data_IF_657392265512
#
_entry.id   IF_657392265512
#
_cell.length_a   1.000
_cell.length_b   1.000
_cell.length_c   1.000
_cell.angle_alpha   90.00
_cell.angle_beta   90.00
_cell.angle_gamma   90.00
#
_symmetry.space_group_name_H-M   'P 1'
#
loop_
_entity.id
_entity.type
_entity.pdbx_description
1 polymer ?
#
# COMPACT_ATOMS: atom_id res chain seq x y z
N UNK A 1 8.28 -11.60 -18.33
CA UNK A 1 6.71 -11.73 -18.10
C UNK A 1 5.85 -12.68 -17.06
N UNK A 2 6.89 -14.07 -17.57
CA UNK A 2 6.74 -14.71 -16.45
C UNK A 2 8.01 -15.08 -15.95
N UNK A 3 8.69 -14.39 -15.90
CA UNK A 3 10.51 -13.94 -15.32
C UNK A 3 10.28 -13.88 -13.89
N UNK A 4 8.89 -13.02 -13.48
CA UNK A 4 8.35 -12.00 -12.46
C UNK A 4 7.68 -13.62 -11.14
N UNK A 5 7.12 -14.15 -12.04
CA UNK A 5 5.75 -15.15 -11.75
C UNK A 5 6.84 -16.36 -11.12
N UNK A 6 5.68 -16.79 -10.09
CA UNK A 6 5.92 -18.13 -9.51
C UNK A 6 6.00 -19.71 -10.80
N UNK A 7 5.56 -19.28 -11.72
CA UNK A 7 5.35 -20.58 -12.68
C UNK A 7 6.19 -20.17 -13.97
N UNK A 8 6.05 -20.94 -14.75
CA UNK A 8 6.62 -21.41 -15.95
C UNK A 8 5.57 -21.41 -16.86
N UNK A 9 5.74 -21.00 -18.28
CA UNK A 9 4.53 -21.10 -19.03
C UNK A 9 3.94 -22.75 -19.07
N UNK A 10 5.08 -23.55 -19.15
CA UNK A 10 4.29 -25.09 -19.30
C UNK A 10 3.93 -25.55 -18.37
N UNK A 11 3.98 -24.98 -16.70
CA UNK A 11 3.36 -25.23 -15.83
C UNK A 11 1.52 -24.76 -15.38
N UNK A 12 1.66 -23.09 -16.27
CA UNK A 12 0.71 -22.89 -16.22
C UNK A 12 -0.42 -23.57 -17.42
N UNK A 13 -0.16 -23.88 -18.93
CA UNK A 13 -0.72 -24.48 -19.85
C UNK A 13 -1.22 -26.16 -18.74
N UNK A 14 -0.50 -26.59 -18.43
CA UNK A 14 -0.69 -27.96 -17.12
C UNK A 14 -1.64 -27.93 -16.38
N UNK A 15 -1.22 -26.48 -15.64
CA UNK A 15 -2.71 -26.02 -14.67
C UNK A 15 -3.96 -25.44 -14.94
N UNK A 16 -3.96 -24.91 -16.36
CA UNK A 16 -4.97 -24.47 -16.80
C UNK A 16 -6.47 -25.13 -16.79
N UNK A 17 -6.34 -26.44 -17.20
CA UNK A 17 -7.26 -27.45 -17.35
C UNK A 17 -7.94 -27.93 -15.79
N UNK A 18 -6.88 -27.98 -14.99
CA UNK A 18 -7.80 -28.10 -13.23
C UNK A 18 -8.58 -26.51 -12.80
N UNK A 19 -7.93 -25.58 -13.53
CA UNK A 19 -9.01 -24.29 -13.04
C UNK A 19 -9.87 -24.20 -14.03
N UNK A 20 -10.15 -24.42 -15.56
CA UNK A 20 -11.48 -24.08 -15.94
C UNK A 20 -12.59 -25.57 -14.96
N UNK A 21 -11.74 -26.40 -14.44
CA UNK A 21 -13.12 -27.20 -14.31
C UNK A 21 -13.28 -27.03 -12.86
N UNK A 22 -12.26 -25.92 -12.01
CA UNK A 22 -12.62 -25.82 -10.78
C UNK A 22 -13.22 -24.70 -10.26
N UNK A 23 -13.52 -23.98 -11.89
CA UNK A 23 -15.01 -22.87 -12.57
C UNK A 23 -15.66 -23.44 -12.68
N UNK A 24 -16.16 -24.27 -13.83
CA UNK A 24 -17.22 -25.30 -13.87
C UNK A 24 -18.12 -25.60 -12.37
N UNK A 25 -16.88 -25.83 -11.55
CA UNK A 25 -17.60 -26.65 -10.24
C UNK A 25 -17.68 -25.51 -9.45
N UNK A 26 -17.33 -24.38 -9.37
CA UNK A 26 -17.92 -22.91 -8.22
C UNK A 26 -19.34 -22.57 -9.10
N UNK A 27 -19.70 -22.92 -10.36
CA UNK A 27 -20.94 -22.14 -10.96
C UNK A 27 -21.70 -23.60 -10.43
N UNK A 28 -22.08 -24.58 -10.95
CA UNK A 28 -22.83 -25.59 -9.94
C UNK A 28 -22.87 -25.95 -8.87
N UNK A 29 -21.75 -25.14 -8.19
CA UNK A 29 -21.72 -25.48 -6.75
C UNK A 29 -20.95 -24.34 -5.68
N UNK A 30 -21.90 -23.44 -5.68
CA UNK A 30 -21.30 -21.97 -5.39
C UNK A 30 -21.30 -21.86 -3.82
N UNK A 31 -20.70 -22.45 -3.09
CA UNK A 31 -20.85 -22.35 -1.65
C UNK A 31 -19.38 -20.64 -1.15
N UNK A 32 -20.22 -20.14 -0.51
CA UNK A 32 -19.50 -19.00 -0.08
C UNK A 32 -17.90 -19.25 0.48
N UNK A 33 -17.68 -20.79 1.04
CA UNK A 33 -16.29 -21.17 1.69
C UNK A 33 -15.59 -21.51 0.27
N UNK A 34 -15.59 -21.26 -0.77
CA UNK A 34 -14.92 -21.69 -1.92
C UNK A 34 -14.62 -20.30 -3.17
N UNK A 35 -15.43 -19.42 -2.57
CA UNK A 35 -15.43 -18.14 -3.51
C UNK A 35 -14.61 -17.16 -2.92
N UNK A 36 -13.27 -16.75 -3.25
CA UNK A 36 -12.69 -16.08 -2.84
C UNK A 36 -11.37 -14.87 -3.74
N UNK A 37 -10.82 -14.15 -3.11
CA UNK A 37 -10.33 -13.06 -4.17
C UNK A 37 -8.68 -13.65 -4.56
N UNK A 38 -8.51 -14.47 -3.76
CA UNK A 38 -6.95 -15.19 -3.70
C UNK A 38 -7.44 -16.64 -3.39
N UNK A 39 -6.54 -17.67 -4.18
CA UNK A 39 -6.57 -18.75 -4.49
C UNK A 39 -4.84 -19.83 -4.37
N UNK A 40 -5.15 -20.52 -3.33
CA UNK A 40 -3.91 -21.50 -3.17
C UNK A 40 -3.44 -22.71 -4.42
N UNK A 41 -3.11 -22.05 -5.57
CA UNK A 41 -3.03 -23.06 -7.01
C UNK A 41 -1.69 -23.95 -6.45
N UNK A 42 -2.26 -25.05 -6.52
CA UNK A 42 -1.31 -26.23 -6.79
C UNK A 42 -0.74 -26.23 -7.86
N UNK A 43 0.08 -25.99 -8.33
CA UNK A 43 1.03 -26.30 -9.70
C UNK A 43 1.09 -27.54 -10.29
N UNK A 44 0.66 -27.84 -11.04
CA UNK A 44 0.94 -28.98 -12.46
C UNK A 44 2.16 -28.86 -12.77
N UNK A 45 3.23 -29.80 -12.57
CA UNK A 45 4.59 -30.15 -13.24
C UNK A 45 4.42 -31.28 -13.95
N UNK A 46 3.47 -32.02 -14.04
CA UNK A 46 3.48 -32.99 -15.19
C UNK A 46 1.95 -33.43 -15.09
N UNK A 47 1.66 -34.46 -16.36
CA UNK A 47 0.54 -35.13 -16.38
C UNK A 47 -0.33 -36.11 -15.21
N UNK A 48 0.59 -36.18 -14.22
CA UNK A 48 0.19 -36.90 -13.03
C UNK A 48 0.55 -36.59 -11.61
N UNK A 49 0.93 -35.42 -11.88
CA UNK A 49 1.28 -34.42 -10.74
C UNK A 49 0.69 -32.78 -10.61
N UNK A 50 -0.10 -32.38 -9.77
CA UNK A 50 -1.57 -33.65 -9.27
C UNK A 50 -2.00 -34.61 -10.81
N UNK A 51 -2.58 -35.60 -9.68
CA UNK A 51 -3.12 -36.48 -10.36
C UNK A 51 -4.06 -35.94 -10.94
N UNK A 52 -4.81 -34.85 -10.44
CA UNK A 52 -5.97 -34.64 -11.08
C UNK A 52 -5.65 -33.60 -12.42
N UNK A 53 -4.74 -33.58 -13.00
CA UNK A 53 -4.10 -33.05 -14.02
C UNK A 53 -4.71 -33.68 -15.59
N UNK A 54 -4.18 -35.06 -15.33
CA UNK A 54 -4.83 -35.96 -16.43
C UNK A 54 -6.66 -35.97 -16.19
N UNK A 55 -7.21 -36.52 -15.40
CA UNK A 55 -8.31 -36.45 -15.10
C UNK A 55 -9.14 -35.17 -15.67
N UNK A 56 -8.45 -34.07 -15.52
CA UNK A 56 -9.19 -32.37 -16.02
C UNK A 56 -8.71 -32.52 -17.40
N UNK A 57 -7.82 -32.50 -17.80
CA UNK A 57 -7.54 -32.78 -19.61
C UNK A 57 -8.69 -33.44 -19.91
N UNK A 58 -8.42 -34.72 -19.66
CA UNK A 58 -9.77 -35.85 -20.56
C UNK A 58 -11.21 -35.29 -19.98
N UNK A 59 -11.42 -35.19 -18.78
CA UNK A 59 -13.14 -33.97 -18.98
C UNK A 59 -13.04 -33.01 -19.84
N UNK A 60 -12.07 -31.87 -19.91
CA UNK A 60 -12.74 -31.14 -21.06
C UNK A 60 -12.82 -31.52 -22.04
N UNK A 61 -11.75 -32.54 -22.54
CA UNK A 61 -12.04 -32.97 -23.66
C UNK A 61 -13.08 -33.91 -24.08
N UNK A 62 -13.88 -34.60 -23.12
CA UNK A 62 -15.25 -35.24 -22.94
C UNK A 62 -16.36 -34.30 -23.20
N UNK A 63 -15.86 -33.20 -22.35
CA UNK A 63 -17.38 -31.99 -22.84
C UNK A 63 -17.18 -31.22 -24.08
N UNK A 64 -15.73 -31.74 -24.68
CA UNK A 64 -15.91 -31.02 -25.73
C UNK A 64 -16.56 -31.62 -27.11
N UNK A 65 -16.01 -32.81 -26.87
CA UNK A 65 -16.54 -33.87 -27.88
C UNK A 65 -18.33 -34.27 -27.28
N UNK A 66 -18.71 -34.06 -26.82
CA UNK A 66 -20.29 -34.19 -26.33
C UNK A 66 -20.67 -33.37 -26.89
N UNK A 67 -20.20 -31.67 -26.57
CA UNK A 67 -20.79 -30.72 -27.14
C UNK A 67 -21.34 -30.81 -28.66
N UNK A 68 -19.68 -31.36 -29.24
CA UNK A 68 -19.15 -31.49 -31.07
C UNK A 68 -20.73 -32.52 -30.91
N UNK A 69 -20.64 -33.61 -30.82
CA UNK A 69 -21.64 -34.60 -30.86
C UNK A 69 -23.12 -34.37 -30.86
N UNK A 70 -23.53 -32.99 -29.64
CA UNK A 70 -24.98 -32.73 -29.83
C UNK A 70 -25.25 -31.63 -30.76
N UNK A 71 -24.70 -30.98 -31.45
CA UNK A 71 -24.80 -29.99 -32.00
C UNK A 71 -25.79 -30.13 -32.84
N UNK A 72 -26.21 -31.57 -33.65
CA UNK A 72 -27.48 -31.41 -34.59
C UNK A 72 -28.93 -32.11 -33.88
N UNK A 73 -28.27 -32.28 -32.51
CA UNK A 73 -29.42 -33.17 -32.26
C UNK A 73 -30.01 -32.56 -30.62
N UNK A 74 -29.12 -31.73 -30.25
CA UNK A 74 -29.55 -30.67 -28.72
C UNK A 74 -28.49 -29.56 -29.21
N UNK A 75 -29.03 -28.69 -30.15
CA UNK A 75 -28.41 -27.18 -30.32
C UNK A 75 -28.25 -26.23 -28.94
N UNK A 76 -28.91 -26.71 -28.59
CA UNK A 76 -29.06 -25.60 -26.92
C UNK A 76 -27.74 -25.74 -25.75
N UNK A 77 -27.71 -27.88 -25.67
CA UNK A 77 -27.14 -27.92 -24.90
C UNK A 77 -25.39 -27.92 -25.95
N UNK A 78 -25.09 -27.97 -26.99
CA UNK A 78 -24.06 -27.50 -27.36
C UNK A 78 -23.80 -26.23 -27.69
N UNK A 79 -24.36 -25.46 -27.79
CA UNK A 79 -24.02 -23.98 -27.96
C UNK A 79 -23.75 -23.79 -26.53
N UNK A 80 -24.22 -24.33 -25.68
CA UNK A 80 -23.82 -23.78 -23.93
C UNK A 80 -22.28 -24.16 -23.75
N UNK A 81 -22.29 -25.56 -24.03
CA UNK A 81 -20.71 -26.18 -23.82
C UNK A 81 -19.69 -25.56 -24.31
N UNK A 82 -20.07 -25.33 -26.14
CA UNK A 82 -19.20 -25.02 -27.11
C UNK A 82 -18.50 -23.50 -26.36
N UNK A 83 -19.68 -22.92 -26.02
CA UNK A 83 -19.64 -21.13 -25.53
C UNK A 83 -18.68 -21.31 -24.34
N UNK A 84 -18.76 -22.29 -23.42
CA UNK A 84 -17.58 -21.95 -22.33
C UNK A 84 -16.31 -21.89 -22.30
N UNK A 85 -16.26 -23.32 -23.53
CA UNK A 85 -14.94 -23.48 -23.37
C UNK A 85 -14.04 -22.67 -24.63
N UNK A 86 -15.29 -21.87 -25.67
CA UNK A 86 -14.27 -21.28 -26.54
C UNK A 86 -13.98 -19.93 -26.32
N UNK A 87 -14.59 -19.13 -25.03
CA UNK A 87 -14.25 -18.11 -24.21
C UNK A 87 -13.30 -17.95 -23.64
N UNK A 88 -13.37 -19.57 -22.83
CA UNK A 88 -11.84 -20.13 -22.10
C UNK A 88 -11.03 -19.92 -22.43
N UNK A 89 -10.71 -20.53 -23.84
CA UNK A 89 -9.40 -20.55 -24.70
C UNK A 89 -8.70 -19.50 -24.99
N UNK A 90 -8.92 -18.03 -25.16
CA UNK A 90 -8.81 -16.80 -25.12
C UNK A 90 -7.71 -16.22 -23.38
N UNK A 91 -8.60 -16.94 -22.40
CA UNK A 91 -8.17 -16.53 -20.87
C UNK A 91 -7.06 -17.66 -20.53
N UNK A 92 -7.39 -18.82 -21.07
CA UNK A 92 -6.80 -19.99 -20.17
C UNK A 92 -5.45 -20.25 -21.43
N UNK A 93 -5.06 -19.33 -22.08
CA UNK A 93 -4.19 -19.17 -23.54
C UNK A 93 -2.09 -19.19 -22.71
N UNK A 94 -1.62 -19.00 -23.87
CA UNK A 94 -0.32 -18.36 -23.36
C UNK A 94 0.13 -17.38 -22.65
N UNK A 95 -1.02 -16.33 -22.79
CA UNK A 95 -0.16 -15.06 -22.25
C UNK A 95 -0.45 -15.01 -20.90
N UNK A 96 0.76 -14.17 -20.36
CA UNK A 96 1.15 -14.33 -18.97
C UNK A 96 0.49 -13.54 -17.84
N UNK A 97 -0.87 -14.38 -18.13
CA UNK A 97 -1.55 -13.66 -16.61
C UNK A 97 -1.91 -14.58 -15.05
N UNK A 98 -2.49 -14.26 -14.25
CA UNK A 98 -2.40 -15.02 -13.19
C UNK A 98 -3.18 -16.46 -13.44
N UNK A 99 -2.99 -17.39 -12.52
CA UNK A 99 -3.69 -18.33 -12.94
C UNK A 99 -4.86 -18.57 -12.72
N UNK A 100 -5.32 -18.19 -11.36
CA UNK A 100 -7.22 -17.63 -11.34
C UNK A 100 -7.17 -16.49 -10.93
N UNK A 101 -8.58 -16.58 -11.52
CA UNK A 101 -9.13 -14.97 -11.38
C UNK A 101 -10.94 -15.51 -11.61
N UNK A 102 -12.01 -15.13 -10.72
CA UNK A 102 -12.79 -15.94 -10.71
C UNK A 102 -14.23 -14.80 -11.63
N UNK A 103 -13.49 -13.35 -11.82
CA UNK A 103 -14.01 -12.48 -12.63
C UNK A 103 -14.29 -13.29 -14.29
N UNK A 104 -12.82 -14.09 -14.91
CA UNK A 104 -13.07 -14.40 -15.89
C UNK A 104 -14.06 -15.53 -16.28
N UNK A 105 -14.43 -16.27 -15.10
CA UNK A 105 -15.92 -17.08 -15.32
C UNK A 105 -17.16 -16.37 -16.02
N UNK A 106 -17.15 -15.02 -15.72
CA UNK A 106 -18.55 -14.33 -15.98
C UNK A 106 -19.35 -14.27 -17.02
N UNK A 107 -17.79 -14.04 -18.41
CA UNK A 107 -19.04 -14.07 -19.56
C UNK A 107 -18.97 -15.62 -20.38
N UNK A 108 -17.64 -16.76 -19.68
CA UNK A 108 -18.17 -18.06 -20.48
C UNK A 108 -19.38 -18.70 -19.86
N UNK A 109 -19.83 -18.29 -18.59
CA UNK A 109 -21.05 -19.08 -17.89
C UNK A 109 -22.37 -18.80 -17.91
N UNK A 110 -22.22 -17.47 -19.14
CA UNK A 110 -23.57 -17.10 -19.62
C UNK A 110 -24.55 -17.80 -19.81
N UNK A 111 -24.18 -18.89 -20.65
CA UNK A 111 -25.35 -19.73 -21.11
C UNK A 111 -25.31 -21.31 -21.00
N UNK A 112 -24.71 -21.61 -19.76
CA UNK A 112 -24.49 -22.84 -18.91
C UNK A 112 -25.82 -23.28 -18.34
N UNK A 113 -26.47 -22.20 -17.31
CA UNK A 113 -27.71 -21.95 -16.71
C UNK A 113 -29.18 -22.22 -18.25
N UNK A 114 -28.66 -22.20 -19.32
CA UNK A 114 -30.06 -21.76 -20.48
C UNK A 114 -30.57 -23.56 -20.51
N UNK A 115 -29.68 -24.16 -20.62
CA UNK A 115 -30.31 -25.83 -20.89
C UNK A 115 -30.77 -26.32 -19.49
N UNK A 116 -30.23 -26.23 -18.48
CA UNK A 116 -30.78 -26.26 -17.06
C UNK A 116 -32.35 -25.72 -16.97
N UNK A 117 -32.12 -24.42 -17.04
CA UNK A 117 -33.41 -23.66 -16.88
C UNK A 117 -34.57 -24.12 -17.80
N UNK A 118 -33.97 -24.50 -19.26
CA UNK A 118 -35.13 -25.13 -19.78
C UNK A 118 -35.37 -26.40 -19.62
N UNK A 119 -35.06 -27.42 -18.76
CA UNK A 119 -35.02 -28.83 -18.06
C UNK A 119 -35.97 -28.81 -17.03
N UNK A 120 -35.40 -27.45 -15.93
CA UNK A 120 -36.54 -27.42 -14.95
C UNK A 120 -38.01 -27.15 -15.32
N UNK A 121 -38.08 -25.88 -16.29
CA UNK A 121 -39.19 -25.90 -16.92
C UNK A 121 -40.00 -26.99 -17.58
N UNK A 122 -39.22 -27.60 -18.11
CA UNK A 122 -39.94 -28.95 -18.97
C UNK A 122 -40.61 -29.82 -17.87
N UNK A 123 -39.57 -29.91 -16.92
CA UNK A 123 -40.03 -30.88 -15.43
C UNK A 123 -41.15 -30.39 -14.58
N UNK A 124 -41.10 -29.26 -14.62
CA UNK A 124 -42.46 -28.60 -13.99
C UNK A 124 -43.60 -28.97 -14.87
N UNK A 125 -43.65 -27.81 -16.22
CA UNK A 125 -44.69 -28.26 -17.31
C UNK A 125 -45.22 -29.95 -17.46
N UNK A 126 -44.14 -30.85 -17.62
CA UNK A 126 -44.59 -32.16 -17.20
C UNK A 126 -45.53 -32.68 -16.17
N UNK A 127 -44.82 -32.63 -15.02
CA UNK A 127 -45.38 -33.41 -13.86
C UNK A 127 -46.29 -32.06 -13.45
N UNK A 128 -46.70 -31.06 -13.44
CA UNK A 128 -48.18 -30.10 -13.40
C UNK A 128 -49.11 -31.05 -13.95
N UNK A 129 -49.60 -31.63 -14.72
CA UNK A 129 -50.53 -32.61 -15.39
C UNK A 129 -50.50 -33.87 -14.86
N UNK A 130 -48.90 -34.43 -14.72
CA UNK A 130 -49.22 -35.78 -14.99
C UNK A 130 -49.31 -36.79 -13.60
N UNK A 131 -48.35 -35.58 -12.18
CA UNK A 131 -48.37 -35.90 -10.76
C UNK A 131 -47.83 -34.87 -10.09
N UNK A 132 -49.21 -34.50 -9.31
CA UNK A 132 -48.99 -32.90 -8.26
C UNK A 132 -47.92 -33.23 -7.27
N UNK A 133 -47.58 -34.29 -6.79
CA UNK A 133 -46.82 -34.62 -5.79
C UNK A 133 -45.28 -34.33 -5.94
N UNK A 134 -44.71 -34.91 -7.40
CA UNK A 134 -43.52 -34.43 -7.88
C UNK A 134 -43.40 -32.83 -8.05
N UNK A 135 -44.59 -32.25 -8.52
CA UNK A 135 -44.90 -30.69 -9.29
C UNK A 135 -44.62 -29.77 -8.17
N UNK A 136 -44.97 -30.17 -6.75
CA UNK A 136 -44.68 -29.26 -5.71
C UNK A 136 -43.36 -29.80 -4.81
N UNK A 137 -42.73 -30.76 -5.18
CA UNK A 137 -41.62 -30.98 -4.67
C UNK A 137 -40.35 -30.63 -5.82
N UNK A 138 -40.62 -30.55 -6.87
CA UNK A 138 -39.82 -29.66 -7.66
C UNK A 138 -39.57 -28.25 -7.34
N UNK A 139 -40.87 -27.71 -7.57
CA UNK A 139 -40.89 -26.12 -7.63
C UNK A 139 -40.61 -25.67 -5.65
N UNK A 140 -40.58 -26.46 -4.74
CA UNK A 140 -40.37 -26.18 -3.42
C UNK A 140 -38.63 -26.58 -3.52
N UNK A 141 -38.14 -27.65 -4.12
CA UNK A 141 -36.91 -27.06 -4.32
C UNK A 141 -36.02 -26.10 -4.76
N UNK A 142 -36.68 -25.75 -6.13
CA UNK A 142 -36.34 -24.65 -6.54
C UNK A 142 -36.40 -23.99 -5.97
N UNK A 143 -37.48 -23.56 -5.08
CA UNK A 143 -37.62 -22.06 -4.89
C UNK A 143 -36.47 -21.85 -3.43
N UNK A 144 -36.61 -23.17 -2.80
CA UNK A 144 -35.76 -22.99 -2.08
C UNK A 144 -34.18 -23.15 -1.96
N UNK A 145 -33.64 -23.69 -3.29
CA UNK A 145 -31.96 -23.68 -4.10
C UNK A 145 -32.59 -22.10 -4.20
N UNK A 146 -33.13 -21.12 -5.18
CA UNK A 146 -33.31 -19.77 -5.11
C UNK A 146 -33.06 -19.14 -4.12
N UNK A 147 -33.82 -19.50 -2.69
CA UNK A 147 -33.41 -18.59 -1.38
C UNK A 147 -32.43 -18.78 -0.55
N UNK A 148 -31.76 -20.02 -0.91
CA UNK A 148 -30.54 -20.48 -0.50
C UNK A 148 -29.33 -19.53 -1.12
N UNK A 149 -29.32 -19.57 -2.45
CA UNK A 149 -28.59 -18.63 -3.16
C UNK A 149 -28.37 -17.30 -3.34
N UNK A 150 -29.42 -16.40 -2.81
CA UNK A 150 -29.74 -15.47 -2.81
C UNK A 150 -29.65 -15.23 -1.11
N UNK A 151 -29.69 -15.97 0.03
CA UNK A 151 -29.02 -16.00 1.42
C UNK A 151 -27.47 -15.74 1.31
N UNK A 152 -26.92 -16.73 0.07
CA UNK A 152 -25.77 -17.08 0.28
C UNK A 152 -24.93 -15.50 -0.43
N UNK A 153 -25.55 -15.17 -1.71
CA UNK A 153 -25.58 -13.82 -1.67
C UNK A 153 -25.55 -12.21 -0.99
N UNK A 154 -26.46 -12.68 0.10
CA UNK A 154 -26.11 -11.61 0.90
C UNK A 154 -25.02 -11.59 1.91
N UNK A 155 -25.20 -13.11 2.58
CA UNK A 155 -23.78 -13.17 3.08
C UNK A 155 -22.38 -12.69 2.65
N UNK A 156 -22.51 -13.16 1.39
CA UNK A 156 -21.06 -12.78 0.67
C UNK A 156 -20.81 -10.93 1.03
N UNK A 157 -22.00 -10.26 1.09
CA UNK A 157 -21.35 -8.73 1.29
C UNK A 157 -20.73 -8.34 2.24
N UNK A 158 -20.58 -8.92 3.38
CA UNK A 158 -20.27 -8.31 4.75
C UNK A 158 -19.12 -9.14 4.20
N UNK A 159 -17.74 -10.00 3.47
CA UNK A 159 -16.99 -9.88 3.49
C UNK A 159 -16.67 -9.06 2.37
N UNK A 160 -17.15 -8.72 1.56
CA UNK A 160 -17.02 -7.36 0.72
C UNK A 160 -16.95 -5.92 1.53
N UNK A 161 -17.53 -5.99 2.57
CA UNK A 161 -17.87 -4.71 3.31
C UNK A 161 -16.73 -3.97 3.63
N UNK A 162 -15.46 -4.52 4.08
CA UNK A 162 -14.30 -3.86 3.91
C UNK A 162 -12.94 -4.20 3.41
N UNK A 163 -11.79 -3.68 3.23
CA UNK A 163 -10.86 -4.02 3.21
C UNK A 163 -10.32 -5.22 4.17
N UNK A 164 -10.52 -5.34 5.01
CA UNK A 164 -10.22 -5.81 5.97
C UNK A 164 -10.47 -7.51 5.81
N UNK A 165 -11.73 -7.42 6.18
CA UNK A 165 -12.85 -8.49 5.93
C UNK A 165 -12.47 -9.03 5.01
N UNK A 166 -12.61 -8.87 3.69
CA UNK A 166 -11.92 -8.87 2.48
C UNK A 166 -10.43 -10.29 2.25
N UNK A 167 -9.79 -9.79 2.76
CA UNK A 167 -8.36 -10.05 3.18
C UNK A 167 -8.19 -10.93 4.07
N UNK A 168 -9.09 -10.62 5.39
CA UNK A 168 -9.09 -12.26 5.72
C UNK A 168 -9.99 -13.49 5.74
N UNK A 169 -10.66 -12.52 4.95
CA UNK A 169 -11.54 -14.16 4.37
C UNK A 169 -10.86 -14.95 3.50
N UNK A 170 -9.81 -13.96 2.58
CA UNK A 170 -8.94 -14.78 1.45
C UNK A 170 -7.76 -15.24 2.13
N UNK A 171 -7.06 -14.80 3.29
CA UNK A 171 -6.32 -15.63 4.37
C UNK A 171 -6.19 -16.25 4.86
N UNK A 172 -7.55 -16.91 5.14
CA UNK A 172 -8.14 -18.14 5.54
C UNK A 172 -8.11 -19.47 4.92
N UNK A 173 -9.05 -18.91 3.44
CA UNK A 173 -9.48 -19.69 2.62
C UNK A 173 -8.34 -20.13 1.46
N UNK A 174 -6.84 -19.45 1.51
CA UNK A 174 -5.65 -19.50 0.62
C UNK A 174 -4.18 -18.88 1.91
N UNK A 175 -4.30 -19.76 2.71
CA UNK A 175 -3.34 -19.97 3.82
C UNK A 175 -1.89 -20.42 3.44
N UNK A 176 -1.74 -20.75 1.71
CA UNK A 176 -0.73 -20.80 1.16
C UNK A 176 -0.13 -19.65 0.27
N UNK A 177 -1.16 -18.53 0.32
CA UNK A 177 -0.74 -17.73 -0.31
C UNK A 177 0.01 -16.38 0.25
N UNK A 178 0.96 -15.86 0.25
CA UNK A 178 1.84 -14.93 0.35
C UNK A 178 0.97 -13.68 0.27
N UNK A 179 0.37 -13.16 -0.41
CA UNK A 179 -0.11 -11.85 -0.40
C UNK A 179 -1.32 -11.81 0.24
N UNK A 180 -2.51 -12.20 0.61
CA UNK A 180 -3.25 -12.24 1.67
C UNK A 180 -2.90 -11.70 3.16
N UNK A 181 -1.99 -12.85 3.32
CA UNK A 181 -0.60 -12.69 4.42
C UNK A 181 -0.40 -11.43 4.78
N UNK A 182 0.43 -10.80 3.58
CA UNK A 182 1.12 -9.20 3.75
C UNK A 182 0.42 -8.54 4.23
N UNK A 183 -1.21 -8.34 3.28
CA UNK A 183 -2.03 -7.30 3.20
C UNK A 183 -2.51 -6.86 4.52
N UNK A 184 -3.07 -8.80 5.23
CA UNK A 184 -3.79 -8.60 6.46
C UNK A 184 -2.77 -7.84 7.59
N UNK A 185 -0.92 -8.54 7.49
CA UNK A 185 0.21 -7.62 8.51
C UNK A 185 0.00 -6.03 8.17
N UNK A 186 -0.01 -5.57 6.71
CA UNK A 186 0.23 -4.46 6.80
C UNK A 186 -0.88 -3.59 7.25
N UNK A 187 -2.10 -3.82 7.04
CA UNK A 187 -2.95 -3.12 8.04
C UNK A 187 -3.57 -3.60 9.46
N UNK A 188 -3.19 -4.48 9.77
CA UNK A 188 -2.72 -4.49 11.37
C UNK A 188 -1.83 -4.07 12.21
N UNK A 189 -0.47 -3.73 11.14
CA UNK A 189 0.56 -2.80 11.62
C UNK A 189 0.64 -1.20 11.47
N UNK A 190 -0.93 -1.12 10.77
CA UNK A 190 -1.58 0.59 11.11
C UNK A 190 -2.62 0.34 12.32
N UNK A 191 -3.36 -0.47 12.52
CA UNK A 191 -4.47 -0.71 13.19
C UNK A 191 -2.92 -0.63 14.95
N UNK A 192 -2.34 -1.15 14.72
CA UNK A 192 -1.00 -1.80 16.04
C UNK A 192 -0.70 -0.49 16.69
N UNK A 193 -0.59 0.63 16.64
CA UNK A 193 -0.34 1.96 16.70
C UNK A 193 -1.21 2.62 18.07
N UNK A 194 -2.24 1.82 18.66
CA UNK A 194 -3.02 1.13 19.85
C UNK A 194 -2.64 0.42 20.53
N UNK A 195 -1.41 -0.46 20.55
CA UNK A 195 -1.32 -1.38 21.16
C UNK A 195 -0.01 -2.65 20.38
N UNK A 196 0.82 -2.82 21.38
CA UNK A 196 2.24 -3.55 21.14
C UNK A 196 1.64 -5.44 20.29
N UNK A 197 0.57 -5.58 20.59
CA UNK A 197 -0.28 -6.71 19.87
C UNK A 197 -0.42 -7.13 18.45
N UNK A 198 -0.46 -5.71 18.07
CA UNK A 198 -1.13 -5.85 16.78
C UNK A 198 0.72 -5.73 15.88
N UNK A 199 1.34 -5.23 16.10
CA UNK A 199 3.02 -5.42 15.52
C UNK A 199 3.78 -7.01 16.26
N UNK A 200 3.25 -7.69 17.12
CA UNK A 200 3.55 -8.84 17.13
C UNK A 200 3.04 -10.25 16.27
N UNK A 201 1.46 -9.33 16.21
CA UNK A 201 0.89 -10.43 15.24
C UNK A 201 1.14 -10.02 13.55
N UNK A 202 1.22 -8.79 13.15
CA UNK A 202 1.86 -8.45 12.09
C UNK A 202 2.95 -9.13 11.51
N UNK A 203 4.13 -9.09 12.49
CA UNK A 203 5.53 -9.53 12.26
C UNK A 203 5.05 -10.81 12.21
N UNK A 204 4.79 -11.95 12.92
CA UNK A 204 4.24 -13.40 12.59
C UNK A 204 3.67 -13.81 11.00
N UNK A 205 2.67 -12.99 10.81
CA UNK A 205 2.00 -13.06 9.62
C UNK A 205 3.18 -12.60 8.42
N UNK A 206 3.90 -11.73 8.56
CA UNK A 206 4.89 -10.93 7.48
C UNK A 206 5.98 -12.41 7.33
N UNK A 207 6.38 -13.23 8.84
CA UNK A 207 7.58 -14.08 8.81
C UNK A 207 7.03 -14.92 7.93
N UNK A 208 5.78 -15.61 8.18
CA UNK A 208 4.86 -16.94 7.43
C UNK A 208 5.04 -16.49 5.57
N UNK A 209 4.73 -15.04 5.84
CA UNK A 209 4.58 -14.38 4.33
C UNK A 209 5.96 -14.98 3.17
N UNK A 210 7.14 -14.49 4.02
CA UNK A 210 8.25 -14.79 3.40
C UNK A 210 8.94 -16.23 3.29
N UNK A 211 7.92 -17.04 4.36
CA UNK A 211 8.03 -18.33 4.18
C UNK A 211 7.90 -18.93 3.22
N UNK A 212 6.32 -18.56 2.81
CA UNK A 212 5.79 -19.17 2.00
C UNK A 212 6.27 -19.54 0.33
N UNK A 213 7.66 -18.69 0.31
CA UNK A 213 8.31 -18.48 -0.92
C UNK A 213 8.10 -18.91 -2.14
N UNK A 214 6.72 -18.85 -3.01
CA UNK A 214 5.73 -18.40 -3.83
C UNK A 214 5.45 -17.18 -4.81
N UNK A 215 6.00 -16.19 -3.62
CA UNK A 215 5.53 -14.62 -3.91
C UNK A 215 6.17 -14.10 -4.98
N UNK A 216 5.75 -12.91 -5.86
CA UNK A 216 6.82 -12.44 -6.41
C UNK A 216 8.13 -11.92 -6.19
N UNK A 217 9.54 -11.82 -6.87
CA UNK A 217 10.24 -11.53 -6.39
C UNK A 217 10.61 -10.77 -5.90
N UNK A 218 9.46 -9.51 -6.46
CA UNK A 218 9.64 -8.09 -6.22
C UNK A 218 9.02 -7.57 -4.90
N UNK A 219 8.06 -8.34 -3.94
CA UNK A 219 7.03 -8.52 -2.41
C UNK A 219 7.88 -8.21 -1.50
N UNK A 220 8.87 -8.77 -2.15
CA UNK A 220 10.36 -9.26 -0.22
C UNK A 220 10.79 -8.22 -0.10
N UNK A 221 11.18 -7.07 -0.84
CA UNK A 221 11.99 -5.71 -0.27
C UNK A 221 10.35 -5.25 0.81
N UNK A 222 9.38 -5.06 0.40
CA UNK A 222 8.19 -4.69 0.84
C UNK A 222 7.96 -5.00 2.10
N UNK A 223 7.78 -6.32 2.13
CA UNK A 223 7.68 -6.96 2.96
C UNK A 223 8.82 -6.68 3.87
N UNK A 224 10.02 -6.91 4.48
CA UNK A 224 11.56 -6.54 4.87
C UNK A 224 11.13 -4.61 5.39
N UNK A 225 10.82 -4.10 4.69
CA UNK A 225 10.64 -2.35 5.01
C UNK A 225 9.44 -2.18 5.90
N UNK A 226 8.18 -2.80 5.50
CA UNK A 226 7.02 -2.43 6.88
C UNK A 226 7.59 -3.23 7.50
N UNK A 227 7.85 -4.81 7.71
CA UNK A 227 8.84 -5.38 9.15
C UNK A 227 9.70 -3.75 9.76
N UNK A 228 10.45 -3.59 9.13
CA UNK A 228 11.59 -2.54 9.55
C UNK A 228 10.79 -1.38 10.36
N UNK A 229 9.79 -0.51 9.53
CA UNK A 229 9.10 0.34 10.01
C UNK A 229 8.50 -0.17 11.51
N UNK A 230 7.82 -1.63 11.89
CA UNK A 230 7.45 -2.05 13.23
C UNK A 230 8.52 -1.89 14.11
N UNK A 231 9.92 -2.52 13.97
CA UNK A 231 10.73 -2.36 14.24
C UNK A 231 11.57 -1.47 14.86
N UNK A 232 11.21 -0.47 14.34
CA UNK A 232 11.68 0.80 14.38
C UNK A 232 10.42 1.70 15.43
N UNK A 233 9.61 1.49 15.69
CA UNK A 233 8.27 2.00 16.46
C UNK A 233 8.16 1.76 17.44
N UNK A 234 8.93 -0.13 17.73
CA UNK A 234 8.99 -0.86 19.02
C UNK A 234 10.56 -0.17 19.41
N UNK A 235 11.14 0.56 19.01
CA UNK A 235 12.67 1.27 19.48
C UNK A 235 13.49 0.41 19.15
N UNK A 236 13.70 -0.96 18.33
CA UNK A 236 14.40 -1.30 17.50
C UNK A 236 14.67 -1.25 16.48
N UNK A 237 15.74 0.23 16.53
CA UNK A 237 16.13 0.42 15.43
C UNK A 237 17.42 0.09 14.44
N UNK A 238 18.44 -1.03 14.86
CA UNK A 238 19.51 -1.91 14.69
C UNK A 238 18.26 -2.76 13.58
N UNK A 239 17.79 -3.41 14.33
CA UNK A 239 17.00 -4.86 13.41
C UNK A 239 16.17 -3.71 12.53
N UNK A 240 15.77 -2.80 12.72
CA UNK A 240 15.14 -1.93 11.32
C UNK A 240 16.20 -1.75 10.05
N UNK A 241 17.07 -1.08 10.87
CA UNK A 241 18.27 -0.86 9.69
C UNK A 241 18.78 -2.45 8.75
N UNK A 242 18.80 -3.47 9.71
CA UNK A 242 19.21 -4.71 8.84
C UNK A 242 18.50 -4.97 7.97
N UNK A 243 16.68 -5.03 8.18
CA UNK A 243 16.15 -5.58 7.43
C UNK A 243 16.21 -4.38 6.44
N UNK A 244 15.84 -3.35 6.44
CA UNK A 244 16.29 -2.19 5.10
C UNK A 244 17.35 -2.70 4.23
N UNK A 245 18.45 -3.34 4.98
CA UNK A 245 19.47 -3.19 4.18
C UNK A 245 19.38 -4.82 3.74
N UNK A 246 18.90 -5.40 3.96
CA UNK A 246 18.27 -6.81 3.06
C UNK A 246 17.64 -6.55 2.22
N UNK A 247 16.70 -5.73 2.39
CA UNK A 247 15.43 -5.19 1.20
C UNK A 247 16.42 -5.04 0.29
N UNK A 248 17.56 -3.96 0.40
CA UNK A 248 18.42 -3.40 -0.58
C UNK A 248 19.42 -4.13 -1.01
N UNK A 249 19.97 -5.75 -0.71
CA UNK A 249 20.97 -6.48 -1.35
C UNK A 249 19.77 -6.59 -1.86
N UNK A 250 18.67 -7.40 -1.80
CA UNK A 250 17.39 -7.98 -2.90
C UNK A 250 17.01 -7.10 -4.43
N UNK A 251 16.95 -5.64 -3.82
CA UNK A 251 16.44 -4.90 -4.53
C UNK A 251 17.32 -3.42 -4.60
N UNK A 252 18.66 -3.65 -5.22
CA UNK A 252 19.17 -2.34 -4.92
C UNK A 252 18.20 -0.80 -5.55
N UNK A 253 17.28 -1.12 -6.27
CA UNK A 253 16.72 0.11 -6.57
C UNK A 253 15.54 0.24 -6.26
N UNK A 254 15.51 0.10 -4.76
CA UNK A 254 14.02 -0.20 -4.26
C UNK A 254 13.87 1.29 -3.17
N UNK A 255 13.96 2.17 -4.17
CA UNK A 255 13.45 4.02 -3.09
C UNK A 255 12.94 3.59 -1.71
N UNK A 256 11.83 3.21 -1.65
CA UNK A 256 11.15 3.11 -0.54
C UNK A 256 11.58 3.03 0.69
N UNK A 257 12.22 1.81 0.32
CA UNK A 257 13.12 1.00 1.91
C UNK A 257 14.24 1.86 1.95
N UNK A 258 14.81 2.36 0.39
CA UNK A 258 16.48 3.23 1.00
C UNK A 258 16.10 4.68 1.91
N UNK A 259 14.82 5.28 1.06
CA UNK A 259 14.22 6.27 1.52
C UNK A 259 14.08 6.17 3.23
N UNK A 260 13.11 5.49 3.74
CA UNK A 260 12.97 4.82 4.92
C UNK A 260 14.27 4.71 5.81
N UNK A 261 15.53 4.18 5.28
CA UNK A 261 16.70 3.69 5.77
C UNK A 261 16.97 4.94 6.32
N UNK A 262 17.32 5.55 5.19
CA UNK A 262 17.80 7.21 5.36
C UNK A 262 17.44 8.20 6.88
N UNK A 263 15.50 8.36 6.62
CA UNK A 263 15.00 8.50 7.94
C UNK A 263 15.48 8.05 9.01
N UNK A 264 16.14 6.59 9.23
CA UNK A 264 16.51 5.66 10.51
C UNK A 264 17.75 6.48 10.76
N UNK A 265 18.76 6.82 9.55
CA UNK A 265 20.00 7.19 9.94
C UNK A 265 20.28 8.65 10.14
N UNK A 266 19.08 9.19 9.76
CA UNK A 266 19.05 10.33 10.33
C UNK A 266 18.78 10.85 12.12
N UNK A 267 17.70 9.95 12.14
CA UNK A 267 17.50 10.05 13.54
C UNK A 267 18.63 9.50 14.88
N UNK A 268 19.06 8.63 13.92
CA UNK A 268 20.20 7.99 14.65
C UNK A 268 21.60 8.90 14.73
N UNK A 269 21.63 10.59 13.82
CA UNK A 269 22.53 10.96 13.45
C UNK A 269 24.09 10.22 12.89
N UNK A 270 23.97 9.34 12.35
CA UNK A 270 25.18 8.78 11.36
C UNK A 270 24.43 9.05 9.84
N UNK A 271 25.30 10.57 9.77
CA UNK A 271 25.15 11.97 8.83
C UNK A 271 25.82 11.38 7.37
N UNK A 272 27.09 10.59 7.91
CA UNK A 272 27.75 10.25 6.96
C UNK A 272 27.21 8.98 6.05
N UNK A 273 26.51 7.89 6.58
CA UNK A 273 26.29 6.99 6.08
C UNK A 273 24.78 7.57 5.35
N UNK A 274 23.57 8.42 6.31
CA UNK A 274 22.08 8.68 5.33
C UNK A 274 22.69 9.67 4.31
N UNK A 275 24.00 10.32 4.41
CA UNK A 275 24.63 11.14 2.74
C UNK A 275 24.60 10.33 2.05
N UNK A 276 25.42 9.03 1.89
CA UNK A 276 25.68 8.26 1.02
C UNK A 276 24.82 7.33 0.44
N UNK A 277 23.74 6.84 1.16
CA UNK A 277 21.95 6.29 0.75
C UNK A 277 21.63 7.19 -0.16
N UNK A 278 21.82 8.41 0.52
CA UNK A 278 20.71 9.56 -0.55
C UNK A 278 21.77 9.83 -1.73
N UNK A 279 23.12 9.83 -2.01
CA UNK A 279 23.54 9.98 -3.14
C UNK A 279 22.85 8.84 -4.24
N UNK A 280 23.18 7.74 -3.68
CA UNK A 280 22.03 6.48 -4.31
C UNK A 280 20.79 6.62 -4.86
N UNK A 281 20.33 7.14 -3.60
CA UNK A 281 18.56 7.47 -4.07
C UNK A 281 18.36 8.34 -5.00
N UNK A 282 18.85 9.65 -5.00
CA UNK A 282 19.07 10.28 -5.78
C UNK A 282 19.73 10.43 -7.34
N UNK A 283 20.70 9.47 -7.86
CA UNK A 283 20.86 8.61 -9.18
C UNK A 283 20.12 7.34 -9.27
N UNK A 284 19.20 7.05 -8.63
CA UNK A 284 18.06 5.91 -9.34
C UNK A 284 16.95 6.94 -9.69
N UNK A 285 16.53 7.85 -8.82
CA UNK A 285 15.52 9.23 -9.17
C UNK A 285 15.61 10.19 -9.67
N UNK A 286 16.21 10.87 -10.33
CA UNK A 286 17.44 12.25 -10.76
C UNK A 286 16.07 13.60 -10.68
N UNK A 287 15.16 13.26 -10.64
CA UNK A 287 14.25 14.30 -10.77
C UNK A 287 12.95 14.15 -9.87
N UNK A 288 13.00 13.63 -8.80
CA UNK A 288 12.32 13.32 -7.68
C UNK A 288 12.21 14.42 -6.64
N UNK A 289 11.47 15.18 -6.29
CA UNK A 289 11.41 16.54 -5.47
C UNK A 289 11.66 15.95 -4.05
N UNK A 290 10.93 15.22 -3.40
CA UNK A 290 11.13 14.71 -2.44
C UNK A 290 12.75 14.24 -2.16
N UNK A 291 13.11 13.55 -3.08
CA UNK A 291 14.57 12.81 -2.80
C UNK A 291 15.59 14.20 -2.55
N UNK A 292 15.79 15.01 -3.83
CA UNK A 292 16.45 16.18 -3.62
C UNK A 292 16.21 16.76 -2.27
N UNK A 293 14.97 16.84 -1.78
CA UNK A 293 15.13 17.96 -0.60
C UNK A 293 15.35 16.91 0.69
N UNK A 294 15.51 15.65 0.79
CA UNK A 294 15.58 14.94 1.46
C UNK A 294 17.57 15.27 1.84
N UNK A 295 18.25 14.97 0.58
CA UNK A 295 19.84 15.34 -0.04
C UNK A 295 19.90 17.05 0.74
N UNK A 296 19.28 18.40 0.28
CA UNK A 296 19.52 19.14 0.82
C UNK A 296 19.74 19.19 2.45
N UNK A 297 18.38 18.33 3.16
CA UNK A 297 18.40 18.33 4.66
C UNK A 297 19.79 17.71 5.07
N UNK A 298 19.80 16.88 4.77
CA UNK A 298 21.25 16.09 5.03
C UNK A 298 22.70 17.09 4.80
N UNK A 299 22.79 17.65 3.98
CA UNK A 299 23.82 18.80 3.29
C UNK A 299 23.65 19.89 4.40
N UNK A 300 22.91 20.32 5.03
CA UNK A 300 22.39 21.55 6.10
C UNK A 300 22.74 20.97 7.19
N UNK A 301 22.41 19.65 7.98
CA UNK A 301 23.15 19.06 9.19
C UNK A 301 24.88 18.68 8.78
N UNK A 302 25.30 18.89 7.48
CA UNK A 302 26.31 18.30 7.88
C UNK A 302 27.42 19.84 7.57
N UNK A 303 26.63 20.93 8.17
CA UNK A 303 27.08 22.19 7.72
C UNK A 303 27.89 22.61 6.72
N UNK A 304 27.20 22.28 5.44
CA UNK A 304 27.32 22.49 3.71
C UNK A 304 26.42 23.15 3.06
N UNK A 305 25.87 24.41 3.71
CA UNK A 305 25.13 24.77 3.02
C UNK A 305 24.99 25.34 1.68
N UNK A 306 26.09 25.64 1.03
CA UNK A 306 26.23 25.56 -0.32
C UNK A 306 26.06 24.70 -1.34
N UNK A 307 26.38 23.76 -1.08
CA UNK A 307 25.55 22.46 -1.40
C UNK A 307 24.35 22.23 -1.50
N UNK A 308 23.84 22.14 0.04
CA UNK A 308 22.36 21.80 -0.21
C UNK A 308 21.65 22.94 -0.97
N UNK A 309 22.27 24.00 -0.67
CA UNK A 309 21.45 25.37 -1.99
C UNK A 309 21.11 24.26 -3.32
N UNK A 310 22.09 23.72 -4.22
CA UNK A 310 21.72 23.02 -5.39
C UNK A 310 20.80 22.26 -5.73
N UNK A 311 21.29 21.03 -4.27
CA UNK A 311 19.87 20.07 -4.71
C UNK A 311 18.60 20.85 -4.51
N UNK A 312 18.24 21.71 -3.89
CA UNK A 312 16.94 22.57 -2.79
C UNK A 312 16.63 23.37 -4.13
N UNK A 313 17.01 23.95 -4.62
CA UNK A 313 17.07 24.81 -5.96
C UNK A 313 16.63 23.46 -7.12
N UNK A 314 17.27 22.39 -7.04
CA UNK A 314 16.73 21.50 -7.91
C UNK A 314 15.23 20.88 -7.71
N UNK A 315 14.87 20.99 -6.90
CA UNK A 315 13.82 20.15 -5.73
C UNK A 315 12.38 21.59 -6.17
N UNK A 316 13.10 22.65 -6.11
CA UNK A 316 11.77 23.57 -6.07
C UNK A 316 11.96 23.96 -7.48
N UNK A 317 12.54 23.80 -8.62
CA UNK A 317 12.15 23.82 -10.34
C UNK A 317 10.95 23.06 -10.23
N UNK A 318 11.32 21.51 -9.87
CA UNK A 318 10.24 20.28 -10.04
C UNK A 318 8.73 21.00 -9.12
N UNK A 319 8.74 20.82 -7.81
CA UNK A 319 7.90 21.51 -6.78
C UNK A 319 7.95 23.07 -6.39
N UNK A 320 7.60 24.07 -7.17
CA UNK A 320 8.11 25.51 -6.46
C UNK A 320 7.46 25.95 -5.47
N UNK A 321 6.37 24.94 -4.78
CA UNK A 321 5.98 25.76 -3.79
C UNK A 321 5.57 24.45 -2.33
N UNK A 322 6.97 23.57 -2.56
CA UNK A 322 7.32 22.46 -2.04
C UNK A 322 7.48 23.35 -0.60
N UNK A 323 7.01 23.44 0.69
CA UNK A 323 7.07 23.57 1.79
C UNK A 323 8.26 23.77 2.58
N UNK A 324 8.30 22.30 2.84
CA UNK A 324 9.99 21.87 3.12
C UNK A 324 10.87 22.34 2.56
N UNK A 325 11.23 22.16 1.17
CA UNK A 325 11.90 22.29 0.71
C UNK A 325 12.45 24.37 0.72
N UNK A 326 10.92 25.14 0.92
CA UNK A 326 11.63 26.08 0.77
C UNK A 326 12.40 26.87 2.21
N UNK A 327 11.47 25.66 3.63
CA UNK A 327 11.70 26.14 4.42
C UNK A 327 13.83 25.75 4.41
N UNK A 328 13.98 24.79 4.42
CA UNK A 328 15.42 24.29 3.78
C UNK A 328 15.86 25.23 3.03
N UNK A 329 15.74 25.79 2.16
CA UNK A 329 15.95 26.62 1.16
C UNK A 329 16.47 28.00 2.45
N UNK A 330 15.78 28.45 3.17
CA UNK A 330 15.53 29.36 3.60
C UNK A 330 16.80 29.60 4.31
N UNK A 331 17.06 28.13 5.79
CA UNK A 331 18.00 27.52 6.48
C UNK A 331 19.03 27.73 5.83
N UNK A 332 19.14 27.13 5.01
CA UNK A 332 20.64 26.45 3.66
C UNK A 332 21.36 28.55 3.77
N UNK A 333 20.91 28.87 3.32
CA UNK A 333 20.72 30.14 3.20
C UNK A 333 21.43 31.40 4.02
N UNK A 334 20.51 31.00 5.25
CA UNK A 334 20.80 31.77 6.18
C UNK A 334 22.25 31.16 6.99
N UNK A 335 22.80 30.18 6.89
CA UNK A 335 23.73 29.08 7.12
C UNK A 335 25.04 29.96 6.17
N UNK A 336 24.81 30.23 4.88
CA UNK A 336 25.83 30.52 4.20
C UNK A 336 25.56 32.37 4.25
N UNK A 337 25.01 32.78 4.73
CA UNK A 337 25.15 34.42 4.91
C UNK A 337 24.28 35.34 4.26
N UNK A 338 23.08 34.73 3.81
CA UNK A 338 21.83 35.05 2.63
C UNK A 338 21.16 35.57 2.73
N UNK A 339 20.89 36.22 4.21
CA UNK A 339 20.03 36.61 5.11
C UNK A 339 18.56 37.21 4.40
N UNK A 340 18.64 38.07 3.44
CA UNK A 340 18.06 38.71 2.80
C UNK A 340 17.43 37.57 1.89
N UNK A 341 18.13 36.70 1.04
CA UNK A 341 17.33 36.03 0.37
C UNK A 341 16.70 34.72 0.82
N UNK A 342 17.45 34.57 2.22
CA UNK A 342 16.88 33.23 3.25
C UNK A 342 15.34 34.13 3.72
N UNK A 343 15.14 35.00 4.20
CA UNK A 343 13.88 35.64 4.37
C UNK A 343 12.78 35.65 3.65
N UNK A 344 13.00 35.77 1.91
CA UNK A 344 12.14 36.02 1.53
C UNK A 344 11.88 34.11 1.11
N UNK A 345 12.62 32.71 0.83
CA UNK A 345 12.10 31.70 0.93
C UNK A 345 11.46 31.27 2.38
N UNK A 346 11.57 31.92 3.56
CA UNK A 346 11.08 31.74 4.81
C UNK A 346 9.75 31.97 5.13
N UNK A 347 9.87 33.48 4.55
CA UNK A 347 8.47 33.91 4.09
C UNK A 347 7.29 33.22 3.42
N UNK A 348 7.92 32.81 2.12
CA UNK A 348 7.04 31.96 0.89
C UNK A 348 6.96 30.76 2.11
N UNK A 349 7.18 29.75 2.51
CA UNK A 349 6.98 28.53 3.35
C UNK A 349 6.13 29.10 4.03
N UNK A 350 6.28 29.76 4.97
CA UNK A 350 5.48 30.65 6.37
C UNK A 350 3.69 30.61 5.59
N UNK A 351 3.98 31.05 4.07
CA UNK A 351 2.76 31.34 3.88
C UNK A 351 1.91 30.15 2.84
N UNK A 352 2.20 29.20 3.29
CA UNK A 352 1.84 27.98 2.85
C UNK A 352 1.25 27.22 3.62
N UNK A 353 -0.31 26.40 3.76
CA UNK A 353 -1.25 26.02 4.76
C UNK A 353 -0.83 24.92 4.85
N UNK A 354 -1.10 23.45 5.74
CA UNK A 354 -0.87 24.84 6.97
C UNK A 354 -0.30 25.43 8.04
N UNK A 355 -0.03 26.33 8.82
CA UNK A 355 0.14 27.29 9.75
C UNK A 355 1.42 26.10 10.13
N UNK A 356 2.63 26.69 10.62
CA UNK A 356 3.44 25.92 11.42
C UNK A 356 4.75 26.64 12.16
N UNK A 357 4.96 26.41 13.13
CA UNK A 357 6.17 27.03 14.17
C UNK A 357 7.09 27.50 13.60
N UNK A 358 8.01 26.18 12.79
CA UNK A 358 9.53 26.13 12.72
C UNK A 358 9.92 27.65 11.37
N UNK A 359 8.79 28.36 10.27
CA UNK A 359 9.07 29.14 9.39
C UNK A 359 9.27 29.86 10.20
N UNK A 360 8.60 30.20 11.33
CA UNK A 360 8.05 32.23 12.01
C UNK A 360 9.73 31.65 13.05
N UNK A 361 10.11 30.37 13.86
CA UNK A 361 11.22 30.25 14.35
C UNK A 361 12.58 30.76 13.68
N UNK A 362 12.36 30.34 11.99
CA UNK A 362 13.87 29.96 11.05
C UNK A 362 13.55 31.64 10.99
N UNK A 363 12.72 32.76 10.88
CA UNK A 363 12.58 33.82 10.13
C UNK A 363 13.00 34.97 11.49
N UNK A 364 12.51 34.58 12.89
CA UNK A 364 13.11 35.39 13.90
C UNK A 364 15.10 34.74 13.83
N UNK A 365 15.10 33.64 13.90
CA UNK A 365 16.94 33.27 13.69
C UNK A 365 17.02 34.07 13.14
N UNK A 366 16.98 34.29 11.59
CA UNK A 366 17.54 34.64 10.52
C UNK A 366 17.68 36.23 10.43
N UNK A 367 16.62 36.23 11.03
CA UNK A 367 16.59 38.24 11.41
C UNK A 367 17.82 38.55 12.26
N UNK A 368 17.83 38.15 13.24
CA UNK A 368 18.82 38.24 14.59
C UNK A 368 20.03 37.88 13.81
N UNK A 369 20.19 37.05 13.14
CA UNK A 369 21.74 36.69 12.51
C UNK A 369 21.88 37.98 11.75
N UNK A 370 21.02 38.36 11.17
CA UNK A 370 21.17 39.85 10.04
C UNK A 370 21.58 41.12 10.94
N UNK A 371 21.49 41.42 12.21
CA UNK A 371 21.24 42.07 12.68
C UNK A 371 19.95 42.80 12.88
N UNK A 372 18.89 42.47 12.54
CA UNK A 372 17.60 43.30 12.37
C UNK A 372 16.79 42.74 12.50
N UNK A 373 16.68 43.51 13.99
CA UNK A 373 16.10 43.26 15.43
C UNK A 373 14.27 43.84 15.36
N UNK A 374 14.05 44.80 14.15
CA UNK A 374 12.58 45.00 14.33
C UNK A 374 12.12 43.60 13.63
N UNK A 375 12.58 43.21 12.50
CA UNK A 375 11.87 42.19 11.92
C UNK A 375 12.06 41.04 12.71
N UNK A 376 12.86 40.53 13.62
CA UNK A 376 12.93 39.39 14.64
C UNK A 376 11.89 39.79 15.60
N UNK A 377 11.34 41.31 16.06
CA UNK A 377 10.65 41.30 16.91
C UNK A 377 9.15 41.12 16.52
N UNK A 378 8.83 41.51 15.16
CA UNK A 378 7.72 41.67 14.13
C UNK A 378 7.52 39.99 14.27
N UNK A 379 8.30 38.88 13.81
CA UNK A 379 7.88 37.83 13.76
C UNK A 379 7.41 37.12 15.06
N UNK A 380 8.16 37.35 15.85
CA UNK A 380 8.10 36.98 17.20
C UNK A 380 6.70 37.37 17.89
N UNK A 381 6.29 38.39 17.47
CA UNK A 381 4.63 38.95 17.90
C UNK A 381 4.02 37.90 16.86
N UNK A 382 3.98 37.68 15.75
CA UNK A 382 3.30 37.17 14.87
C UNK A 382 3.15 35.47 15.60
N UNK A 383 4.34 34.97 15.66
CA UNK A 383 4.35 33.54 16.57
C UNK A 383 3.93 33.61 17.57
N UNK A 384 3.67 34.19 18.56
CA UNK A 384 2.99 34.02 19.96
C UNK A 384 1.52 34.73 19.31
N UNK A 385 1.09 35.62 18.79
CA UNK A 385 -0.18 35.90 18.42
C UNK A 385 -1.30 34.70 17.59
N UNK A 386 -0.01 33.70 17.32
CA UNK A 386 -0.93 32.18 15.99
C UNK A 386 -0.73 31.02 17.05
N UNK A 387 0.35 30.80 18.00
CA UNK A 387 1.18 30.00 18.81
C UNK A 387 0.73 30.09 20.29
N UNK A 388 0.39 28.94 20.94
CA UNK A 388 1.18 29.07 22.35
C UNK A 388 2.15 28.72 22.80
N UNK A 389 2.50 29.16 24.09
CA UNK A 389 4.20 29.67 24.35
C UNK A 389 4.45 28.21 24.66
N UNK A 390 3.69 26.91 25.27
CA UNK A 390 3.34 25.89 25.32
C UNK A 390 4.01 25.00 24.04
N UNK A 391 3.26 25.42 23.25
CA UNK A 391 3.38 25.24 21.59
C UNK A 391 4.58 25.06 21.27
N UNK A 392 5.25 26.64 20.79
CA UNK A 392 6.30 26.91 20.82
C UNK A 392 7.48 26.09 21.67
N UNK A 393 7.53 26.28 23.13
CA UNK A 393 8.22 25.79 24.14
C UNK A 393 8.86 24.32 23.51
N UNK A 394 7.40 23.25 23.22
CA UNK A 394 7.58 21.96 22.89
C UNK A 394 8.42 21.80 21.46
N UNK A 395 7.91 23.01 20.57
CA UNK A 395 8.91 22.78 19.27
C UNK A 395 10.17 22.81 19.51
N UNK A 396 10.88 24.12 20.60
CA UNK A 396 12.21 24.50 20.43
C UNK A 396 12.94 22.76 21.14
N UNK A 397 12.22 22.27 22.64
CA UNK A 397 12.44 21.55 22.90
C UNK A 397 12.81 20.18 22.01
N UNK A 398 12.18 19.87 21.40
CA UNK A 398 11.67 18.50 19.88
C UNK A 398 13.17 19.20 18.97
N UNK A 399 13.83 20.31 18.48
CA UNK A 399 14.48 20.65 17.76
C UNK A 399 15.56 20.22 18.56
N UNK A 400 16.05 20.06 20.15
CA UNK A 400 17.27 19.84 20.24
C UNK A 400 17.41 18.31 20.68
N UNK A 401 16.46 17.99 20.05
CA UNK A 401 17.11 16.56 20.33
C UNK A 401 16.01 15.56 19.17
N UNK A 402 15.30 16.02 18.13
CA UNK A 402 15.32 15.02 16.94
C UNK A 402 15.90 15.45 15.98
N UNK A 403 16.50 15.02 15.49
CA UNK A 403 17.68 14.92 14.12
C UNK A 403 16.83 15.34 13.24
N UNK A 404 15.54 14.68 13.05
CA UNK A 404 14.68 15.20 11.67
C UNK A 404 14.45 16.65 11.65
N UNK A 405 14.35 17.47 12.64
CA UNK A 405 14.43 18.90 12.46
C UNK A 405 15.80 19.61 12.20
N UNK A 406 14.96 20.98 11.65
CA UNK A 406 16.17 21.81 11.19
C UNK A 406 17.06 21.88 12.42
N UNK A 407 17.89 22.45 12.21
CA UNK A 407 19.18 22.91 13.60
C UNK A 407 19.02 24.92 13.71
N UNK A 408 18.72 24.60 15.00
CA UNK A 408 18.37 26.12 14.87
C UNK A 408 18.77 27.10 16.65
N UNK A 409 19.31 28.06 16.34
CA UNK A 409 19.82 28.99 17.77
C UNK A 409 19.21 28.85 19.04
N UNK A 410 19.08 28.10 19.76
CA UNK A 410 18.55 28.34 20.55
C UNK A 410 18.08 29.58 21.78
N UNK A 411 19.77 30.03 21.98
CA UNK A 411 20.47 30.95 22.66
C UNK A 411 19.48 32.40 22.10
N UNK A 412 19.38 32.56 20.60
CA UNK A 412 19.15 33.61 20.00
C UNK A 412 17.59 33.73 20.30
N UNK A 413 17.14 32.56 20.07
CA UNK A 413 15.35 32.72 20.44
C UNK A 413 14.89 32.94 21.83
N UNK A 414 15.54 32.31 22.09
CA UNK A 414 15.41 32.80 23.71
C UNK A 414 15.56 33.67 24.17
N UNK A 415 16.34 34.43 23.58
CA UNK A 415 16.64 35.70 24.12
C UNK A 415 15.30 36.69 23.83
N UNK A 416 15.22 36.68 22.44
CA UNK A 416 14.58 37.68 22.02
C UNK A 416 13.00 37.31 22.36
N UNK A 417 12.34 36.31 22.51
CA UNK A 417 10.93 35.63 23.14
C UNK A 417 10.82 36.41 24.28
N UNK A 418 11.96 35.29 25.19
CA UNK A 418 11.82 36.44 26.75
C UNK A 418 11.71 37.88 27.02
N UNK A 419 12.24 38.84 26.43
CA UNK A 419 12.64 40.20 26.35
C UNK A 419 10.91 40.35 25.78
N UNK A 420 10.75 39.71 24.91
CA UNK A 420 8.86 39.96 24.61
C UNK A 420 8.13 40.26 25.13
N UNK A 421 8.22 38.45 26.36
CA UNK A 421 7.29 38.32 27.29
C UNK A 421 7.11 39.58 28.55
N UNK A 422 8.33 39.97 29.15
CA UNK A 422 9.02 40.64 29.95
C UNK A 422 8.26 41.79 29.90
N UNK A 423 8.15 42.65 28.24
CA UNK A 423 7.69 43.78 27.79
C UNK A 423 6.36 43.56 28.25
N UNK A 424 5.90 43.12 27.53
CA UNK A 424 4.04 42.44 27.36
C UNK A 424 3.37 42.52 28.92
N UNK A 425 4.76 41.63 30.08
CA UNK A 425 4.17 41.82 31.42
C UNK A 425 4.42 43.33 31.56
N UNK A 426 5.44 44.05 31.47
CA UNK A 426 5.43 45.93 32.62
C UNK A 426 4.46 46.40 31.46
N UNK A 427 3.64 46.19 30.54
CA UNK A 427 2.75 46.77 29.96
C UNK A 427 1.33 46.22 30.64
N UNK A 428 0.99 45.37 30.87
CA UNK A 428 -0.17 44.56 31.29
C UNK A 428 -0.05 45.60 32.97
N UNK A 429 1.32 45.47 33.67
CA UNK A 429 1.34 46.20 35.00
C UNK A 429 0.98 47.69 35.16
N UNK A 430 1.15 48.27 33.86
CA UNK A 430 0.83 49.98 33.99
C UNK A 430 -0.16 50.47 33.29
N UNK A 431 -1.78 49.27 33.09
CA UNK A 431 -2.78 49.55 32.86
C UNK A 431 -3.57 50.24 34.12
N UNK A 432 -3.98 51.27 34.14
CA UNK A 432 -4.68 51.86 35.29
C UNK A 432 -6.12 50.82 35.92
N UNK A 433 -6.37 50.71 36.80
CA UNK A 433 -7.23 49.28 37.42
C UNK A 433 -8.79 50.05 36.82
#
# INVERSE_FOLDING_TARGET
>A
GYDDRPFSLAQRMMTEPRIVINYLSQIFYPIPSRLSIEHDVILSTSLFTPWTTLPAIISILLLIGTGSWLIKKRPLIAFAILFFFLNHVVESSIIPLELIFEHRNYLPSLFLFLPVSAGIKWLIDYYQTNKRSLYIIIVSFVTLLLTGLGIGTYLRNEVWATEMTLWEDAMRKAPGSSRPLTVVAMQMSQEGDLGNIGYDVALKLYEKSLLLQKSRKNIYPAILDNMAGIYFKKGNSPKAVDLLENALNIDPKYTKGRFNLIKILITQGRWKDASKHADKLVSIAENHEGYLNIKGFILIKQKKPNEAIKYLQQSLRLAPNFKTTLLYMGAALSLSGEYSRADRFLRRANNIPPESIMPLICLIENSMKAGNIKNAERYTDRLLASFSLIAVRDQLMRSLHDNLLLPISKQLIIEIISKKILERSKEISELPV
#
